data_IF_203646751006
#
_entry.id   IF_203646751006
#
_cell.length_a   1.000
_cell.length_b   1.000
_cell.length_c   1.000
_cell.angle_alpha   90.00
_cell.angle_beta   90.00
_cell.angle_gamma   90.00
#
_symmetry.space_group_name_H-M   'P 1'
#
loop_
_entity.id
_entity.type
_entity.pdbx_description
1 polymer ?
#
# COMPACT_ATOMS: atom_id res chain seq x y z
N UNK A 1 -3.80 -24.42 -5.24
CA UNK A 1 -5.26 -23.43 -5.46
C UNK A 1 -5.11 -23.30 -7.12
N UNK A 2 -6.61 -23.84 -7.64
CA UNK A 2 -7.12 -23.48 -9.42
C UNK A 2 -6.27 -22.03 -9.42
N UNK A 3 -6.17 -21.95 -10.64
CA UNK A 3 -5.82 -20.36 -11.22
C UNK A 3 -6.90 -19.65 -11.37
N UNK A 4 -8.07 -19.99 -11.92
CA UNK A 4 -9.09 -18.91 -12.03
C UNK A 4 -9.64 -18.83 -10.46
N UNK A 5 -9.82 -19.75 -8.98
CA UNK A 5 -10.17 -18.89 -8.00
C UNK A 5 -8.90 -18.21 -7.60
N UNK A 6 -7.85 -17.92 -7.24
CA UNK A 6 -6.54 -17.62 -7.20
C UNK A 6 -7.36 -16.05 -7.94
N UNK A 7 -7.17 -15.71 -8.89
CA UNK A 7 -7.58 -14.52 -9.82
C UNK A 7 -8.76 -13.86 -9.41
N UNK A 8 -9.58 -14.76 -8.85
CA UNK A 8 -10.89 -14.21 -8.55
C UNK A 8 -10.97 -13.96 -7.36
N UNK A 9 -10.17 -14.65 -6.48
CA UNK A 9 -9.99 -14.25 -4.66
C UNK A 9 -9.51 -12.93 -4.07
N UNK A 10 -7.88 -13.36 -5.11
CA UNK A 10 -6.99 -12.17 -5.39
C UNK A 10 -7.59 -10.57 -5.96
N UNK A 11 -8.62 -10.66 -6.68
CA UNK A 11 -9.32 -9.37 -7.42
C UNK A 11 -10.59 -8.67 -6.64
N UNK A 12 -11.00 -9.46 -5.76
CA UNK A 12 -11.87 -9.26 -4.29
C UNK A 12 -11.18 -8.55 -3.37
N UNK A 13 -10.05 -8.96 -3.28
CA UNK A 13 -9.03 -8.64 -2.03
C UNK A 13 -8.39 -6.92 -2.84
N UNK A 14 -8.13 -7.03 -3.77
CA UNK A 14 -7.72 -5.47 -4.44
C UNK A 14 -8.81 -4.98 -4.51
N UNK A 15 -9.91 -5.62 -5.28
CA UNK A 15 -11.25 -4.78 -4.82
C UNK A 15 -11.59 -3.67 -3.75
N UNK A 16 -11.80 -4.71 -2.45
CA UNK A 16 -11.79 -3.99 -1.28
C UNK A 16 -10.93 -3.09 -0.87
N UNK A 17 -9.48 -3.62 -1.04
CA UNK A 17 -8.33 -2.76 -0.45
C UNK A 17 -8.56 -0.80 -1.70
N UNK A 18 -9.12 -1.23 -3.05
CA UNK A 18 -8.80 -0.24 -3.85
C UNK A 18 -10.04 0.59 -3.50
N UNK A 19 -11.19 0.20 -3.58
CA UNK A 19 -12.61 0.86 -3.06
C UNK A 19 -12.62 1.87 -1.61
N UNK A 20 -11.29 1.51 -1.09
CA UNK A 20 -11.31 2.66 0.20
C UNK A 20 -10.51 3.55 -0.59
N UNK A 21 -9.93 3.85 -1.40
CA UNK A 21 -9.74 5.08 -2.47
C UNK A 21 -10.14 5.11 -3.73
N UNK A 22 -11.08 4.82 -4.27
CA UNK A 22 -11.68 4.92 -4.77
C UNK A 22 -11.77 4.47 -6.24
N UNK A 23 -10.68 3.48 -6.13
CA UNK A 23 -10.18 2.70 -7.90
C UNK A 23 -10.07 1.08 -7.46
N UNK A 24 -11.64 0.44 -6.83
CA UNK A 24 -11.90 -1.02 -6.75
C UNK A 24 -11.65 -1.69 -7.88
N UNK A 25 -12.49 -1.05 -9.31
CA UNK A 25 -12.59 -1.97 -10.68
C UNK A 25 -11.22 -2.09 -11.20
N UNK A 26 -10.17 -0.80 -10.65
CA UNK A 26 -8.72 -0.49 -11.49
C UNK A 26 -7.91 -1.22 -11.10
N UNK A 27 -7.77 -1.38 -9.71
CA UNK A 27 -7.20 -2.60 -8.82
C UNK A 27 -7.56 -4.45 -9.78
N UNK A 28 -8.98 -4.53 -9.26
CA UNK A 28 -9.37 -5.58 -9.79
C UNK A 28 -8.80 -5.85 -11.65
N UNK A 29 -9.30 -5.18 -12.59
CA UNK A 29 -8.65 -5.19 -13.64
C UNK A 29 -7.19 -5.83 -13.90
N UNK A 30 -6.07 -5.26 -12.82
CA UNK A 30 -4.81 -5.12 -12.95
C UNK A 30 -4.62 -7.25 -12.37
N UNK A 31 -5.56 -6.91 -11.14
CA UNK A 31 -4.85 -8.61 -10.65
C UNK A 31 -6.01 -9.79 -11.54
N UNK A 32 -7.38 -9.29 -12.32
CA UNK A 32 -7.87 -10.72 -13.18
C UNK A 32 -6.71 -10.63 -14.47
N UNK A 33 -6.03 -10.18 -14.90
CA UNK A 33 -4.90 -10.18 -16.09
C UNK A 33 -3.38 -10.29 -15.93
N UNK A 34 -3.04 -10.09 -14.37
CA UNK A 34 -2.10 -10.20 -14.11
C UNK A 34 -0.75 -11.86 -14.71
N UNK A 35 -1.77 -12.95 -14.75
CA UNK A 35 -1.38 -14.12 -14.41
C UNK A 35 -2.19 -14.73 -15.75
N UNK A 36 -2.48 -13.83 -16.65
CA UNK A 36 -3.02 -14.58 -17.68
C UNK A 36 -2.60 -15.35 -18.89
N UNK A 37 -1.34 -15.26 -18.80
CA UNK A 37 -0.63 -16.31 -19.39
C UNK A 37 -0.12 -17.65 -18.96
N UNK A 38 -0.55 -17.82 -17.67
CA UNK A 38 -0.53 -19.35 -17.07
C UNK A 38 -1.92 -19.77 -17.38
N UNK A 39 -2.58 -19.66 -18.53
CA UNK A 39 -3.88 -20.42 -18.76
C UNK A 39 -3.46 -20.85 -20.40
N UNK A 40 -2.00 -20.60 -20.56
CA UNK A 40 -1.49 -21.30 -22.21
C UNK A 40 -1.41 -22.56 -21.58
N UNK A 41 -1.09 -23.68 -22.79
CA UNK A 41 -1.41 -25.18 -22.25
C UNK A 41 0.25 -25.58 -22.46
N UNK A 42 1.11 -24.39 -22.94
CA UNK A 42 2.21 -25.23 -22.48
C UNK A 42 2.99 -24.39 -21.07
N UNK A 43 2.42 -23.51 -20.04
CA UNK A 43 2.70 -23.22 -19.12
C UNK A 43 1.60 -24.17 -18.21
N UNK A 44 0.73 -24.87 -18.82
CA UNK A 44 -0.46 -25.91 -17.68
C UNK A 44 0.20 -27.20 -18.06
N UNK A 45 1.06 -27.48 -19.02
CA UNK A 45 1.71 -28.34 -19.24
C UNK A 45 3.46 -28.43 -18.29
N UNK A 46 3.72 -27.35 -18.30
CA UNK A 46 4.77 -27.04 -17.54
C UNK A 46 4.40 -27.40 -15.78
N UNK A 47 3.63 -26.74 -15.48
CA UNK A 47 3.31 -26.75 -14.02
C UNK A 47 2.72 -28.69 -13.66
N UNK A 48 2.57 -28.87 -14.78
CA UNK A 48 2.03 -30.95 -14.30
C UNK A 48 3.52 -31.82 -14.07
N UNK A 49 4.69 -31.05 -14.96
CA UNK A 49 5.80 -31.74 -14.85
C UNK A 49 5.50 -32.73 -15.85
N UNK A 50 4.85 -32.56 -17.14
CA UNK A 50 4.97 -33.21 -18.19
C UNK A 50 6.37 -33.14 -18.50
N UNK A 51 6.96 -35.05 -19.06
CA UNK A 51 8.42 -34.98 -19.71
C UNK A 51 8.77 -34.38 -20.70
N UNK A 52 9.83 -33.84 -20.48
CA UNK A 52 10.62 -32.93 -21.74
C UNK A 52 10.06 -31.28 -21.73
N UNK A 53 10.06 -31.05 -20.82
CA UNK A 53 9.59 -29.31 -20.46
C UNK A 53 10.83 -28.35 -20.29
N UNK A 54 10.77 -27.17 -21.39
CA UNK A 54 11.66 -25.88 -20.54
C UNK A 54 12.17 -25.67 -19.26
N UNK A 55 13.14 -25.11 -18.92
CA UNK A 55 13.51 -25.10 -17.42
C UNK A 55 12.70 -23.75 -16.68
N UNK A 56 12.59 -23.89 -15.62
CA UNK A 56 12.30 -23.09 -14.69
C UNK A 56 12.29 -21.45 -15.38
N UNK A 57 11.28 -20.66 -15.86
CA UNK A 57 11.94 -19.11 -16.06
C UNK A 57 11.56 -19.12 -17.39
N UNK A 58 11.18 -20.12 -18.60
CA UNK A 58 11.16 -20.62 -19.84
C UNK A 58 10.03 -20.05 -20.68
N UNK A 59 8.88 -20.50 -19.74
CA UNK A 59 7.82 -19.72 -20.04
C UNK A 59 7.32 -18.35 -20.12
N UNK A 60 7.65 -17.37 -20.49
CA UNK A 60 6.96 -16.29 -20.47
C UNK A 60 5.78 -16.27 -19.94
N UNK A 61 5.11 -15.56 -18.75
CA UNK A 61 3.31 -15.40 -18.47
C UNK A 61 3.55 -14.36 -18.16
N UNK A 62 4.26 -13.26 -17.47
CA UNK A 62 3.81 -12.04 -16.81
C UNK A 62 3.52 -10.62 -17.78
N UNK A 63 3.46 -10.81 -19.28
CA UNK A 63 3.06 -9.78 -20.39
C UNK A 63 1.93 -10.45 -20.92
N UNK A 64 1.64 -11.72 -20.70
CA UNK A 64 0.21 -11.77 -21.64
C UNK A 64 -1.20 -11.52 -21.30
N UNK A 65 -1.47 -11.18 -19.87
CA UNK A 65 -2.42 -10.33 -20.07
C UNK A 65 -2.44 -8.61 -20.33
N UNK A 66 -1.19 -8.29 -20.06
CA UNK A 66 -1.31 -6.88 -20.60
C UNK A 66 -1.38 -6.51 -22.11
N UNK A 67 -0.52 -7.72 -23.00
CA UNK A 67 -0.76 -8.15 -24.07
C UNK A 67 -2.07 -7.78 -24.51
N UNK A 68 -3.26 -9.03 -24.08
CA UNK A 68 -4.42 -8.93 -24.02
C UNK A 68 -5.38 -7.97 -24.24
N UNK A 69 -4.74 -7.12 -22.61
CA UNK A 69 -5.82 -5.97 -22.43
C UNK A 69 -5.39 -4.62 -24.25
N UNK A 70 -4.41 -4.39 -24.15
CA UNK A 70 -3.86 -3.60 -25.13
C UNK A 70 -4.75 -3.76 -26.82
N UNK A 71 -4.81 -5.34 -27.01
CA UNK A 71 -4.94 -5.80 -27.92
C UNK A 71 -7.38 -5.48 -27.99
N UNK A 72 -7.59 -5.64 -26.80
CA UNK A 72 -8.82 -5.39 -26.59
C UNK A 72 -9.45 -3.82 -26.50
N UNK A 73 -8.58 -3.29 -26.16
CA UNK A 73 -8.69 -1.85 -25.99
C UNK A 73 -8.94 -1.06 -27.82
N UNK A 74 -7.53 -1.77 -28.50
CA UNK A 74 -7.78 -1.40 -29.81
C UNK A 74 -8.69 -1.95 -31.02
N UNK A 75 -9.60 -2.76 -30.19
CA UNK A 75 -10.40 -3.14 -30.95
C UNK A 75 -11.70 -2.38 -30.00
N UNK A 76 -11.66 -1.58 -28.89
CA UNK A 76 -12.97 -0.69 -28.50
C UNK A 76 -13.47 0.30 -29.21
N UNK A 77 -14.38 0.33 -28.71
CA UNK A 77 -14.82 1.63 -29.56
C UNK A 77 -14.19 3.24 -28.22
N UNK A 78 -13.67 2.68 -27.10
CA UNK A 78 -12.24 3.75 -26.30
C UNK A 78 -10.99 3.96 -27.06
N UNK A 79 -10.61 3.60 -27.80
CA UNK A 79 -9.40 3.43 -28.80
C UNK A 79 -8.81 4.83 -28.55
N UNK A 80 -9.56 5.70 -29.45
CA UNK A 80 -9.04 7.16 -29.55
C UNK A 80 -9.13 8.05 -28.54
N UNK A 81 -9.67 7.66 -27.25
CA UNK A 81 -9.93 8.49 -25.73
C UNK A 81 -8.39 8.57 -25.28
N UNK A 82 -7.42 10.01 -25.44
CA UNK A 82 -6.12 9.78 -24.96
C UNK A 82 -5.92 9.49 -23.42
N UNK A 83 -6.78 9.71 -22.97
CA UNK A 83 -6.95 9.82 -21.14
C UNK A 83 -6.92 8.04 -20.40
N UNK A 84 -8.03 7.10 -21.88
CA UNK A 84 -7.85 5.65 -21.74
C UNK A 84 -6.83 5.59 -22.04
N UNK A 85 -6.44 5.70 -22.99
CA UNK A 85 -4.87 4.95 -23.49
C UNK A 85 -3.77 5.08 -22.87
N UNK A 86 -3.99 6.35 -21.70
CA UNK A 86 -3.18 6.31 -20.67
C UNK A 86 -3.25 5.94 -19.53
N UNK A 87 -4.83 5.17 -19.15
CA UNK A 87 -5.02 4.24 -18.23
C UNK A 87 -4.55 2.70 -18.34
N UNK A 88 -4.63 2.48 -19.84
CA UNK A 88 -4.00 0.80 -20.41
C UNK A 88 -3.24 0.68 -20.15
N UNK A 89 -2.23 1.69 -20.75
CA UNK A 89 -0.60 1.88 -20.54
C UNK A 89 -0.04 1.63 -19.44
N UNK A 90 -0.80 2.46 -18.37
CA UNK A 90 -0.52 2.01 -16.69
C UNK A 90 -1.18 1.06 -16.09
N UNK A 91 -2.04 0.45 -16.96
CA UNK A 91 -2.40 -0.82 -16.14
C UNK A 91 -1.35 -1.69 -17.08
N UNK A 92 -1.56 -1.89 -17.89
CA UNK A 92 0.06 -2.93 -18.92
C UNK A 92 1.44 -2.94 -18.35
N UNK A 93 1.58 -2.01 -18.23
CA UNK A 93 3.07 -1.51 -16.90
C UNK A 93 2.75 -2.57 -15.53
N UNK A 94 2.29 -2.20 -14.74
CA UNK A 94 1.33 -2.63 -13.45
C UNK A 94 1.32 -4.15 -13.61
N UNK A 95 0.91 -4.79 -14.61
CA UNK A 95 0.80 -6.44 -14.85
C UNK A 95 2.52 -6.41 -15.40
N UNK A 96 3.31 -6.07 -16.35
CA UNK A 96 4.58 -6.35 -17.07
C UNK A 96 5.22 -5.95 -15.63
N UNK A 97 4.94 -5.53 -14.88
CA UNK A 97 6.35 -5.26 -13.42
C UNK A 97 5.77 -5.85 -12.19
N UNK A 98 5.10 -6.68 -11.86
CA UNK A 98 4.36 -7.69 -10.72
C UNK A 98 5.92 -8.75 -10.30
N UNK A 99 6.84 -9.15 -11.19
CA UNK A 99 7.97 -9.69 -10.77
C UNK A 99 8.97 -8.29 -10.68
N UNK A 100 8.79 -7.33 -10.83
CA UNK A 100 9.83 -6.38 -10.65
C UNK A 100 9.52 -5.27 -11.40
N UNK A 101 9.67 -3.79 -10.92
CA UNK A 101 10.01 -2.33 -11.55
C UNK A 101 10.83 -2.47 -12.44
N UNK A 102 10.94 -2.07 -13.53
CA UNK A 102 11.61 -1.87 -14.58
C UNK A 102 11.41 -0.06 -15.59
N UNK A 103 12.73 0.39 -15.96
CA UNK A 103 12.32 1.28 -16.35
C UNK A 103 11.87 1.26 -17.96
N UNK A 104 11.12 1.97 -18.36
CA UNK A 104 10.18 1.87 -19.51
C UNK A 104 11.48 2.49 -20.97
N UNK A 105 12.36 3.42 -20.24
CA UNK A 105 12.91 3.66 -21.69
C UNK A 105 14.29 3.81 -20.76
N UNK A 106 15.58 2.39 -21.39
CA UNK A 106 16.74 1.86 -20.55
C UNK A 106 17.98 3.20 -21.19
N UNK A 107 18.84 3.08 -20.70
CA UNK A 107 20.29 3.63 -20.51
C UNK A 107 20.55 3.97 -22.63
N UNK A 108 20.44 3.03 -22.92
CA UNK A 108 20.68 3.03 -24.40
C UNK A 108 19.24 4.15 -25.07
N UNK A 109 18.36 4.38 -24.90
CA UNK A 109 17.09 4.50 -24.98
C UNK A 109 16.10 3.70 -25.76
N UNK A 110 16.21 2.16 -25.42
CA UNK A 110 14.90 1.37 -26.08
C UNK A 110 13.98 1.49 -25.52
N UNK A 111 12.74 1.67 -25.80
CA UNK A 111 11.64 1.04 -25.01
C UNK A 111 11.16 -0.33 -24.96
N UNK A 112 11.76 -0.54 -23.38
CA UNK A 112 11.67 -1.82 -22.69
C UNK A 112 9.80 -2.07 -22.02
N UNK A 113 9.43 -0.73 -22.25
CA UNK A 113 7.80 -1.15 -22.21
C UNK A 113 7.34 -1.56 -23.67
N UNK A 114 7.33 -1.48 -24.72
CA UNK A 114 7.41 -2.07 -26.03
C UNK A 114 7.59 -3.54 -26.27
N UNK A 115 8.64 -3.68 -25.97
CA UNK A 115 9.64 -4.92 -26.04
C UNK A 115 8.77 -6.10 -24.96
N UNK A 116 8.59 -5.70 -23.85
CA UNK A 116 7.52 -6.49 -22.93
C UNK A 116 6.31 -6.95 -23.39
N UNK A 117 5.81 -5.70 -24.47
CA UNK A 117 3.93 -6.18 -24.79
C UNK A 117 3.88 -6.71 -26.06
N UNK A 118 5.67 -6.68 -26.72
CA UNK A 118 5.73 -7.56 -27.82
C UNK A 118 6.13 -9.15 -27.29
N UNK A 119 6.17 -9.74 -26.90
CA UNK A 119 6.80 -10.87 -26.67
C UNK A 119 6.20 -12.30 -26.50
N UNK A 120 4.52 -12.36 -26.60
CA UNK A 120 3.61 -13.04 -26.92
C UNK A 120 3.59 -13.68 -28.04
N UNK A 121 3.70 -14.32 -28.89
CA UNK A 121 3.81 -14.93 -30.37
C UNK A 121 1.96 -14.60 -30.46
N UNK A 122 1.39 -14.42 -31.72
CA UNK A 122 -0.24 -13.71 -31.90
C UNK A 122 -0.93 -15.03 -31.64
N UNK A 123 -0.93 -16.48 -32.19
CA UNK A 123 -1.43 -17.16 -31.70
C UNK A 123 -1.67 -17.77 -30.84
N UNK A 124 -0.72 -18.05 -30.01
CA UNK A 124 -0.31 -18.26 -28.63
C UNK A 124 -1.11 -16.77 -27.51
N UNK A 125 -1.13 -15.57 -28.17
CA UNK A 125 -2.07 -14.43 -27.74
C UNK A 125 -3.32 -15.02 -27.94
N UNK A 126 -4.01 -15.82 -28.99
CA UNK A 126 -5.21 -15.36 -29.27
C UNK A 126 -5.64 -16.94 -28.11
N UNK A 127 -4.85 -18.08 -28.04
CA UNK A 127 -5.50 -19.27 -26.75
C UNK A 127 -5.31 -18.62 -25.38
N UNK A 128 -4.55 -17.72 -25.14
CA UNK A 128 -4.58 -17.38 -23.79
C UNK A 128 -5.78 -16.69 -23.82
N UNK A 129 -6.09 -15.37 -24.57
CA UNK A 129 -7.45 -14.54 -24.71
C UNK A 129 -8.97 -15.75 -24.51
N UNK A 130 -8.52 -17.11 -25.50
CA UNK A 130 -9.74 -17.52 -25.62
C UNK A 130 -9.81 -17.99 -24.32
N UNK A 131 -9.09 -19.30 -23.60
CA UNK A 131 -8.61 -19.71 -22.69
C UNK A 131 -9.23 -19.03 -21.34
N UNK A 132 -8.79 -17.79 -20.93
CA UNK A 132 -8.96 -17.01 -20.13
C UNK A 132 -10.30 -16.43 -20.21
N UNK A 133 -11.20 -15.90 -21.47
CA UNK A 133 -12.88 -15.66 -21.17
C UNK A 133 -13.66 -16.61 -21.17
N UNK A 134 -13.17 -17.88 -21.31
CA UNK A 134 -13.83 -18.99 -20.88
C UNK A 134 -14.29 -19.44 -19.55
N UNK A 135 -12.47 -19.24 -18.85
CA UNK A 135 -12.54 -20.23 -17.57
C UNK A 135 -12.55 -18.95 -16.07
N UNK A 136 -12.52 -17.76 -16.85
CA UNK A 136 -12.95 -16.80 -16.07
C UNK A 136 -14.31 -16.38 -16.20
N UNK A 137 -15.08 -16.87 -17.21
CA UNK A 137 -16.41 -16.86 -17.30
C UNK A 137 -16.39 -15.01 -18.01
N UNK A 138 -15.80 -14.64 -18.26
CA UNK A 138 -16.12 -13.18 -19.11
C UNK A 138 -16.09 -12.97 -20.68
N UNK A 139 -16.64 -11.97 -20.92
CA UNK A 139 -17.31 -11.83 -22.25
C UNK A 139 -16.23 -10.67 -22.56
N UNK A 140 -16.11 -10.23 -23.78
CA UNK A 140 -15.37 -8.82 -24.57
C UNK A 140 -16.45 -7.43 -24.14
N UNK A 141 -17.95 -7.85 -24.02
CA UNK A 141 -18.82 -6.71 -23.21
C UNK A 141 -18.48 -6.31 -21.96
N UNK A 142 -18.34 -7.40 -21.20
CA UNK A 142 -17.88 -7.25 -19.83
C UNK A 142 -16.37 -6.72 -19.66
N UNK A 143 -15.56 -6.99 -20.34
CA UNK A 143 -14.17 -6.80 -20.34
C UNK A 143 -13.98 -5.03 -20.36
N UNK A 144 -14.90 -4.85 -21.71
CA UNK A 144 -14.98 -3.58 -22.11
C UNK A 144 -15.51 -2.63 -21.18
N UNK A 145 -17.09 -3.29 -19.94
CA UNK A 145 -17.58 -2.41 -19.34
C UNK A 145 -16.60 -2.13 -17.86
N UNK A 146 -15.59 -2.98 -17.56
CA UNK A 146 -14.75 -2.71 -16.48
C UNK A 146 -13.99 -1.74 -16.83
N UNK A 147 -13.29 -1.48 -17.98
CA UNK A 147 -11.90 -0.97 -18.18
C UNK A 147 -12.75 0.75 -18.36
N UNK A 148 -14.33 0.64 -19.28
CA UNK A 148 -15.07 1.87 -18.74
C UNK A 148 -15.18 2.57 -17.28
N UNK A 149 -15.45 1.26 -16.68
CA UNK A 149 -15.53 1.86 -15.36
C UNK A 149 -14.49 2.22 -14.18
N UNK A 150 -13.23 1.40 -14.62
CA UNK A 150 -11.37 1.93 -14.05
C UNK A 150 -11.43 3.35 -14.82
N UNK A 151 -12.05 3.67 -15.62
CA UNK A 151 -11.61 4.71 -16.61
C UNK A 151 -12.17 6.21 -15.33
N UNK A 152 -13.69 5.51 -15.15
CA UNK A 152 -14.37 6.17 -14.41
C UNK A 152 -13.38 6.91 -12.79
N UNK A 153 -13.29 5.88 -12.61
CA UNK A 153 -12.47 5.84 -11.25
C UNK A 153 -11.00 6.70 -11.42
N UNK A 154 -10.11 6.05 -12.34
CA UNK A 154 -9.32 6.78 -12.40
C UNK A 154 -9.37 8.46 -12.77
N UNK A 155 -9.82 8.58 -13.91
CA UNK A 155 -10.45 9.94 -13.77
C UNK A 155 -10.64 11.12 -12.52
N UNK A 156 -11.86 10.64 -11.47
CA UNK A 156 -11.70 10.72 -9.94
C UNK A 156 -10.77 10.82 -9.19
N UNK A 157 -10.34 9.70 -8.96
CA UNK A 157 -8.94 9.19 -8.24
C UNK A 157 -7.77 9.95 -8.34
N UNK A 158 -7.12 10.09 -9.69
CA UNK A 158 -5.91 10.64 -10.34
C UNK A 158 -6.18 11.67 -10.84
N UNK A 159 -6.52 11.82 -12.03
CA UNK A 159 -6.72 12.63 -12.87
C UNK A 159 -7.08 14.25 -12.59
N UNK A 160 -8.27 14.10 -11.91
CA UNK A 160 -9.04 15.31 -10.93
C UNK A 160 -7.85 16.10 -10.23
N UNK A 161 -7.46 15.11 -8.72
CA UNK A 161 -6.43 16.03 -8.06
C UNK A 161 -5.66 16.27 -8.80
N UNK A 162 -4.65 15.42 -9.89
CA UNK A 162 -3.71 15.76 -10.32
C UNK A 162 -3.61 17.16 -10.96
N UNK A 163 -4.81 17.26 -12.35
CA UNK A 163 -5.06 18.44 -12.82
C UNK A 163 -5.16 19.73 -11.71
N UNK A 164 -6.03 19.68 -10.44
CA UNK A 164 -6.01 20.71 -9.67
C UNK A 164 -4.50 21.01 -8.62
N UNK A 165 -3.86 19.89 -8.29
CA UNK A 165 -2.51 20.18 -8.12
C UNK A 165 -1.56 21.13 -9.22
N UNK A 166 -1.46 20.59 -10.53
CA UNK A 166 -0.64 21.31 -11.37
C UNK A 166 -1.61 22.63 -11.67
N UNK A 167 -2.78 23.30 -11.41
CA UNK A 167 -3.46 24.52 -11.85
C UNK A 167 -2.95 25.84 -10.52
N UNK A 168 -2.76 25.19 -9.69
CA UNK A 168 -2.12 25.85 -8.49
C UNK A 168 -0.95 26.86 -8.69
N UNK A 169 -0.20 26.57 -10.08
CA UNK A 169 0.74 27.41 -10.46
C UNK A 169 1.97 26.89 -10.25
N UNK A 170 2.69 25.90 -9.60
CA UNK A 170 3.84 25.60 -8.74
C UNK A 170 4.40 24.30 -9.46
N UNK A 171 4.11 23.63 -10.02
CA UNK A 171 4.53 22.46 -11.02
C UNK A 171 5.06 22.66 -12.44
N UNK A 172 6.38 22.70 -12.17
CA UNK A 172 7.21 21.42 -13.40
C UNK A 172 7.10 20.70 -13.88
N UNK A 173 6.93 20.05 -15.42
CA UNK A 173 6.45 19.12 -15.63
C UNK A 173 7.18 17.84 -15.07
N UNK A 174 8.20 17.90 -14.34
CA UNK A 174 8.77 16.94 -13.57
C UNK A 174 8.18 16.41 -12.14
N UNK A 175 7.25 17.23 -11.50
CA UNK A 175 6.08 16.63 -10.11
C UNK A 175 4.73 16.26 -11.05
N UNK A 176 4.40 16.48 -12.34
CA UNK A 176 3.54 15.92 -13.16
C UNK A 176 3.97 13.97 -13.18
N UNK A 177 5.34 13.54 -13.56
CA UNK A 177 5.89 12.92 -13.30
C UNK A 177 6.02 11.40 -12.02
N UNK A 178 6.32 12.75 -11.02
CA UNK A 178 6.42 12.21 -10.01
C UNK A 178 5.00 11.53 -9.14
N UNK A 179 3.99 12.44 -9.50
CA UNK A 179 2.78 12.05 -8.64
C UNK A 179 1.98 10.72 -10.00
N UNK A 180 2.44 10.80 -11.26
CA UNK A 180 2.29 9.41 -12.10
C UNK A 180 2.56 8.40 -11.48
N UNK A 181 4.21 8.64 -11.15
CA UNK A 181 4.89 7.40 -10.53
C UNK A 181 4.57 6.74 -9.38
N UNK A 182 3.78 7.70 -8.67
CA UNK A 182 3.56 7.18 -7.23
C UNK A 182 2.03 6.87 -7.22
N UNK A 183 1.34 7.06 -8.50
CA UNK A 183 -0.17 6.17 -8.70
C UNK A 183 0.40 4.74 -9.65
N UNK A 184 0.87 4.71 -10.48
CA UNK A 184 1.43 3.34 -10.67
C UNK A 184 2.56 2.50 -9.56
N UNK A 185 2.94 3.00 -9.05
CA UNK A 185 3.39 2.78 -7.56
C UNK A 185 2.26 2.35 -7.04
N UNK A 186 1.33 2.66 -6.36
CA UNK A 186 -0.14 2.77 -5.83
C UNK A 186 -0.72 1.20 -6.39
N UNK A 187 -0.83 1.20 -7.60
CA UNK A 187 -1.64 -0.03 -8.11
C UNK A 187 -0.66 -1.13 -8.14
N UNK A 188 0.95 -1.20 -8.53
CA UNK A 188 1.33 -2.59 -8.06
C UNK A 188 1.60 -2.95 -7.12
N UNK A 189 1.40 -2.01 -5.83
CA UNK A 189 1.66 -2.09 -4.53
C UNK A 189 0.23 -2.96 -3.94
N UNK A 190 -0.83 -2.24 -4.32
CA UNK A 190 -2.26 -3.27 -4.70
C UNK A 190 -2.25 -4.74 -5.05
N UNK A 191 -1.71 -4.79 -6.33
CA UNK A 191 -1.37 -5.94 -7.15
C UNK A 191 -1.09 -6.87 -5.96
N UNK A 192 0.58 -6.60 -5.69
CA UNK A 192 1.70 -7.61 -4.96
C UNK A 192 1.32 -7.61 -3.96
N UNK A 193 0.38 -7.08 -3.09
CA UNK A 193 -0.27 -7.28 -1.72
C UNK A 193 -1.02 -8.30 -1.99
N UNK A 194 -1.87 -8.32 -2.87
CA UNK A 194 -3.75 -8.71 -3.44
C UNK A 194 -2.64 -10.46 -3.76
N UNK A 195 -2.51 -10.54 -4.62
CA UNK A 195 -1.31 -11.76 -5.03
C UNK A 195 -0.76 -12.32 -3.72
N UNK A 196 0.37 -11.93 -2.69
CA UNK A 196 0.69 -12.38 -2.22
C UNK A 196 -0.23 -12.74 -0.68
N UNK A 197 -1.04 -11.94 -0.56
CA UNK A 197 -2.11 -12.53 0.24
C UNK A 197 -2.93 -13.84 0.09
N UNK A 198 -3.23 -13.47 -0.99
CA UNK A 198 -4.22 -14.85 -1.49
C UNK A 198 -2.96 -16.27 -1.25
N UNK A 199 -2.19 -16.32 -2.04
CA UNK A 199 -1.05 -17.26 -2.04
C UNK A 199 -0.95 -17.21 -0.59
N UNK A 200 -0.65 -16.80 0.30
CA UNK A 200 -0.44 -17.36 1.77
C UNK A 200 -1.94 -17.88 2.24
N UNK A 201 -3.01 -17.79 2.11
CA UNK A 201 -3.96 -17.97 2.37
C UNK A 201 -4.16 -19.62 1.78
N UNK A 202 -4.04 -19.52 0.72
CA UNK A 202 -4.12 -20.68 -0.36
C UNK A 202 -3.26 -21.94 0.69
N UNK A 203 -2.07 -21.47 0.98
CA UNK A 203 -1.16 -21.97 1.86
C UNK A 203 -1.42 -22.42 3.23
N UNK A 204 -2.76 -22.36 3.43
CA UNK A 204 -3.51 -22.41 5.30
C UNK A 204 -2.72 -21.12 6.00
N UNK A 205 -2.28 -20.33 6.11
CA UNK A 205 -1.90 -18.93 6.57
C UNK A 205 -3.21 -18.56 7.28
N UNK A 206 -3.72 -18.46 7.70
CA UNK A 206 -5.47 -18.03 8.75
C UNK A 206 -5.05 -16.83 9.09
N UNK A 207 -3.91 -16.37 9.65
CA UNK A 207 -3.95 -15.12 9.84
C UNK A 207 -4.11 -14.01 9.81
N UNK A 208 -4.36 -13.84 8.14
CA UNK A 208 -4.60 -12.87 6.87
C UNK A 208 -6.14 -12.48 7.12
N UNK A 209 -6.98 -13.14 8.16
CA UNK A 209 -8.58 -13.04 7.93
C UNK A 209 -8.62 -12.06 9.08
N UNK A 210 -8.68 -10.24 8.39
CA UNK A 210 -8.76 -9.48 9.64
C UNK A 210 -9.24 -8.79 8.79
N UNK A 211 -10.41 -8.17 9.18
CA UNK A 211 -11.45 -7.50 9.34
C UNK A 211 -10.99 -6.73 10.79
N UNK A 212 -10.39 -6.75 11.61
CA UNK A 212 -10.41 -5.55 12.29
C UNK A 212 -10.94 -4.15 12.23
N UNK A 213 -11.94 -4.04 12.56
CA UNK A 213 -13.05 -2.65 12.65
C UNK A 213 -12.25 -1.51 12.91
N UNK A 214 -11.38 -1.25 12.37
CA UNK A 214 -10.34 0.41 12.54
C UNK A 214 -10.83 1.25 13.43
N UNK A 215 -11.92 1.47 13.27
CA UNK A 215 -12.64 2.34 14.22
C UNK A 215 -13.34 2.25 15.20
N UNK A 216 -13.31 1.35 15.80
CA UNK A 216 -13.45 0.94 17.38
C UNK A 216 -11.84 0.50 17.68
N UNK A 217 -11.06 0.25 17.24
CA UNK A 217 -9.41 -0.19 17.67
C UNK A 217 -8.97 1.57 18.65
N UNK A 218 -9.14 2.59 17.26
CA UNK A 218 -8.68 4.12 17.30
C UNK A 218 -9.32 4.79 18.76
N UNK A 219 -10.79 4.61 18.76
CA UNK A 219 -11.53 5.04 19.80
C UNK A 219 -10.90 3.87 21.11
N UNK A 220 -10.78 3.35 21.66
CA UNK A 220 -10.25 1.98 22.44
C UNK A 220 -8.32 2.93 22.71
N UNK A 221 -8.26 2.78 21.68
CA UNK A 221 -6.60 3.25 22.10
C UNK A 221 -6.84 4.48 22.43
N UNK A 222 -7.17 5.71 21.96
CA UNK A 222 -7.67 6.97 22.56
C UNK A 222 -7.83 6.93 23.90
N UNK A 223 -9.05 5.93 24.30
CA UNK A 223 -8.99 5.67 25.56
C UNK A 223 -8.29 5.50 26.83
N UNK A 224 -7.98 4.38 26.26
CA UNK A 224 -6.44 3.58 26.99
C UNK A 224 -5.23 4.93 26.82
N UNK A 225 -4.67 5.46 25.96
CA UNK A 225 -3.83 6.43 25.94
C UNK A 225 -4.40 7.15 27.01
N UNK A 226 -5.29 7.87 27.23
CA UNK A 226 -6.08 8.86 28.38
C UNK A 226 -5.82 8.55 29.80
N UNK A 227 -6.20 7.02 29.79
CA UNK A 227 -6.05 6.38 31.19
C UNK A 227 -4.08 6.41 31.33
N UNK A 228 -3.71 5.93 30.89
CA UNK A 228 -2.17 5.69 31.03
C UNK A 228 -1.80 7.48 31.32
N UNK A 229 -2.16 8.46 30.80
CA UNK A 229 -1.42 9.52 30.76
C UNK A 229 -1.98 10.16 32.27
N UNK A 230 -3.16 9.74 32.48
CA UNK A 230 -3.64 10.52 33.65
C UNK A 230 -2.79 9.63 35.27
N UNK A 231 -2.24 8.02 35.15
CA UNK A 231 -1.80 7.38 35.36
C UNK A 231 -0.33 7.70 35.95
N UNK A 232 0.46 8.39 34.93
CA UNK A 232 1.91 8.87 34.65
C UNK A 232 1.67 10.32 35.46
N UNK A 233 0.55 11.33 35.32
CA UNK A 233 0.61 12.30 35.77
C UNK A 233 0.49 11.97 37.65
N UNK A 234 -0.33 10.93 38.22
CA UNK A 234 -0.51 10.72 39.48
C UNK A 234 0.87 10.82 39.98
N UNK A 235 1.27 9.34 39.48
CA UNK A 235 2.72 9.14 39.56
C UNK A 235 4.00 10.31 39.75
N UNK A 236 3.80 10.78 38.95
CA UNK A 236 4.92 11.86 38.58
C UNK A 236 4.66 12.91 39.87
N UNK A 237 3.06 13.25 39.93
CA UNK A 237 3.12 14.26 41.15
C UNK A 237 3.44 13.89 42.68
N UNK A 238 2.94 12.77 43.09
CA UNK A 238 3.88 11.92 44.26
C UNK A 238 5.17 12.15 44.23
N UNK A 239 5.96 11.99 43.29
CA UNK A 239 7.41 12.12 43.15
C UNK A 239 7.84 13.44 43.25
N UNK A 240 7.26 14.65 43.02
CA UNK A 240 7.72 15.81 42.66
C UNK A 240 8.45 16.46 43.87
N UNK A 241 9.74 16.44 44.04
CA UNK A 241 10.55 16.98 45.08
C UNK A 241 11.19 18.26 44.90
N UNK A 242 11.52 18.98 43.80
CA UNK A 242 12.21 19.97 43.77
C UNK A 242 11.24 21.32 42.44
N UNK A 243 11.68 22.05 42.58
CA UNK A 243 11.01 23.03 41.57
C UNK A 243 10.99 22.98 40.59
N UNK A 244 11.97 22.58 39.98
CA UNK A 244 12.64 22.53 38.34
C UNK A 244 11.44 21.07 38.10
N UNK A 245 11.65 19.95 39.10
CA UNK A 245 10.59 18.90 38.58
C UNK A 245 9.23 19.45 38.07
N UNK A 246 8.81 20.18 39.44
CA UNK A 246 7.60 20.80 38.88
C UNK A 246 7.22 21.50 37.59
N UNK A 247 7.90 22.41 37.37
CA UNK A 247 8.25 23.35 36.53
C UNK A 247 8.15 22.01 34.98
N UNK A 248 9.36 21.44 34.57
CA UNK A 248 8.91 20.12 33.69
C UNK A 248 7.64 19.59 33.50
N UNK A 249 7.11 19.05 34.94
CA UNK A 249 5.65 18.39 34.68
C UNK A 249 4.27 19.44 34.31
N UNK A 250 4.29 20.47 34.71
CA UNK A 250 3.25 21.65 34.09
C UNK A 250 3.78 21.70 32.63
N UNK A 251 4.83 21.83 32.19
CA UNK A 251 5.20 22.02 30.80
C UNK A 251 4.82 21.11 29.80
N UNK A 252 5.06 19.63 30.13
CA UNK A 252 4.49 18.27 29.53
C UNK A 252 3.50 18.39 29.66
N UNK A 253 2.59 18.47 30.60
CA UNK A 253 0.97 18.66 30.74
C UNK A 253 0.51 19.73 29.69
N UNK A 254 1.39 20.78 29.43
CA UNK A 254 0.40 21.85 29.20
C UNK A 254 0.81 21.59 27.63
N UNK A 255 2.13 21.15 27.07
CA UNK A 255 2.38 20.39 25.70
C UNK A 255 1.42 19.35 25.27
N UNK A 256 0.88 18.41 25.93
CA UNK A 256 0.30 17.57 25.90
C UNK A 256 -1.38 18.41 25.75
N UNK A 257 -1.78 19.28 26.37
CA UNK A 257 -2.68 19.39 26.41
C UNK A 257 -3.40 20.45 25.08
N UNK A 258 -1.95 21.07 24.67
CA UNK A 258 -1.92 21.89 23.67
C UNK A 258 -2.11 21.20 21.99
N UNK A 259 -1.19 20.03 22.11
CA UNK A 259 -1.42 18.69 20.87
C UNK A 259 -2.63 18.39 20.93
N UNK A 260 -3.29 17.81 22.25
CA UNK A 260 -4.82 17.30 21.95
C UNK A 260 -5.80 18.25 21.59
N UNK A 261 -5.36 19.60 22.37
CA UNK A 261 -6.41 20.69 21.63
C UNK A 261 -6.04 21.56 20.09
N UNK A 262 -5.17 20.96 19.36
CA UNK A 262 -4.84 21.19 18.37
C UNK A 262 -6.20 20.97 17.49
N UNK A 263 -6.33 22.00 16.49
CA UNK A 263 -7.47 21.31 15.51
C UNK A 263 -6.94 21.09 13.93
N UNK A 264 -6.86 20.73 13.73
CA UNK A 264 -6.65 20.19 11.90
C UNK A 264 -7.71 21.53 11.04
N UNK A 265 -7.58 21.92 10.22
CA UNK A 265 -8.04 22.71 9.63
C UNK A 265 -8.25 21.90 7.55
N UNK A 266 -7.17 21.21 7.50
CA UNK A 266 -7.03 20.43 6.39
C UNK A 266 -5.94 19.64 6.30
N UNK A 267 -5.85 18.44 5.59
CA UNK A 267 -4.59 17.65 5.31
C UNK A 267 -3.66 18.79 4.85
N UNK A 268 -2.30 18.10 5.71
CA UNK A 268 -1.33 18.75 5.44
C UNK A 268 0.28 18.88 6.07
N UNK A 269 1.12 19.08 6.27
CA UNK A 269 2.39 18.94 7.15
C UNK A 269 2.14 19.80 8.29
N UNK A 270 2.45 19.09 9.82
CA UNK A 270 2.51 20.04 10.80
C UNK A 270 3.80 19.71 11.38
N UNK A 271 4.54 20.85 11.85
CA UNK A 271 5.74 20.57 12.67
C UNK A 271 5.10 21.16 14.15
N UNK A 272 5.94 19.86 14.79
CA UNK A 272 5.88 19.76 16.33
C UNK A 272 7.45 20.18 17.05
N UNK A 273 7.65 21.44 17.25
CA UNK A 273 8.86 22.12 17.98
C UNK A 273 9.03 21.75 18.96
N UNK A 274 9.98 20.87 19.73
CA UNK A 274 9.99 20.61 21.29
C UNK A 274 11.22 20.23 21.29
N UNK A 275 12.11 20.84 23.30
CA UNK A 275 13.07 20.38 23.42
C UNK A 275 12.85 19.11 23.72
N UNK A 276 14.39 18.68 23.99
CA UNK A 276 14.67 17.06 24.06
C UNK A 276 13.88 16.86 25.48
N UNK A 277 13.55 15.43 25.50
CA UNK A 277 12.83 15.49 27.03
C UNK A 277 11.42 16.12 26.99
N UNK A 278 11.05 16.64 26.58
CA UNK A 278 9.45 17.21 26.88
C UNK A 278 8.24 16.52 26.51
N UNK A 279 8.50 15.17 25.61
CA UNK A 279 7.40 14.07 25.92
C UNK A 279 7.10 14.15 24.55
N UNK A 280 7.57 14.50 23.63
CA UNK A 280 7.69 14.04 22.05
C UNK A 280 6.46 13.52 21.48
N UNK A 281 7.26 11.98 21.70
CA UNK A 281 6.48 10.76 21.40
C UNK A 281 4.90 10.68 22.11
N UNK A 282 5.19 10.91 23.49
CA UNK A 282 3.44 10.82 23.46
C UNK A 282 2.41 12.17 23.65
N UNK A 283 2.84 12.95 23.26
CA UNK A 283 2.20 14.17 22.62
C UNK A 283 1.62 13.65 21.61
N UNK A 284 2.47 13.85 20.45
CA UNK A 284 2.51 13.31 19.12
C UNK A 284 1.44 12.25 18.80
N UNK A 285 1.57 10.78 19.67
CA UNK A 285 1.27 9.90 19.51
C UNK A 285 -0.84 10.05 20.24
N UNK A 286 -0.61 11.00 20.77
CA UNK A 286 -2.02 11.75 21.39
C UNK A 286 -2.92 12.44 20.54
N UNK A 287 -2.24 13.74 19.64
CA UNK A 287 -2.89 14.13 18.54
C UNK A 287 -2.66 12.68 17.30
N UNK A 288 -2.35 12.03 17.39
CA UNK A 288 -2.41 11.13 15.82
C UNK A 288 -3.99 10.21 16.47
N UNK A 289 -3.73 10.19 17.47
CA UNK A 289 -5.34 9.06 17.94
C UNK A 289 -6.46 9.89 18.00
N UNK A 290 -6.12 11.20 18.57
CA UNK A 290 -7.26 12.03 18.26
C UNK A 290 -8.13 12.19 17.13
N UNK A 291 -6.99 12.52 16.07
CA UNK A 291 -7.44 12.14 14.59
C UNK A 291 -8.22 11.22 14.32
N UNK A 292 -7.40 10.23 14.65
CA UNK A 292 -7.68 9.09 14.17
C UNK A 292 -9.17 8.35 14.53
N UNK A 293 -9.34 8.82 16.13
CA UNK A 293 -10.64 8.25 16.47
C UNK A 293 -11.81 9.59 16.02
N UNK A 294 -11.33 10.54 15.59
CA UNK A 294 -12.61 11.77 15.29
C UNK A 294 -12.99 11.36 14.09
N UNK A 295 -12.33 11.00 13.38
CA UNK A 295 -12.53 10.59 11.72
C UNK A 295 -13.27 9.26 11.63
N UNK A 296 -14.34 9.09 10.63
CA UNK A 296 -15.31 7.63 10.44
C UNK A 296 -14.10 6.87 9.55
N UNK A 297 -14.55 5.20 10.17
CA UNK A 297 -13.84 4.13 9.84
C UNK A 297 -12.71 4.29 9.12
N UNK A 298 -13.25 4.87 7.85
CA UNK A 298 -12.81 4.62 6.05
C UNK A 298 -11.91 6.13 5.85
N UNK A 299 -11.51 6.70 6.90
CA UNK A 299 -11.18 7.95 6.85
C UNK A 299 -9.52 7.64 7.33
N UNK A 300 -9.06 7.11 7.90
CA UNK A 300 -7.49 6.79 8.97
C UNK A 300 -7.53 5.45 8.79
N UNK A 301 -6.68 5.11 7.96
CA UNK A 301 -5.85 3.39 7.83
C UNK A 301 -4.71 2.84 9.00
N UNK A 302 -4.01 4.22 9.00
CA UNK A 302 -2.62 3.63 10.05
C UNK A 302 -1.82 5.19 10.52
N UNK A 303 -1.50 4.54 11.55
CA UNK A 303 -0.92 5.73 12.03
C UNK A 303 0.74 5.47 12.06
N UNK A 304 1.46 6.15 11.38
CA UNK A 304 3.16 5.67 11.66
C UNK A 304 3.97 6.75 11.98
N UNK A 305 4.63 6.05 13.05
CA UNK A 305 5.77 6.60 13.91
C UNK A 305 7.17 6.20 13.66
N UNK A 306 8.27 7.01 12.88
CA UNK A 306 8.92 6.92 12.17
C UNK A 306 10.23 7.27 12.77
N UNK A 307 10.94 6.87 13.12
CA UNK A 307 12.12 6.97 13.90
C UNK A 307 13.33 6.94 13.34
N UNK A 308 14.66 8.07 12.83
CA UNK A 308 15.59 7.96 12.68
C UNK A 308 16.46 6.56 12.56
N UNK A 309 16.83 6.18 13.60
CA UNK A 309 17.59 4.81 14.30
C UNK A 309 16.36 3.93 14.66
N UNK A 310 17.17 2.73 14.69
CA UNK A 310 16.13 1.20 15.70
C UNK A 310 16.47 1.42 17.16
N UNK A 311 17.74 1.75 17.79
CA UNK A 311 17.00 1.90 18.72
C UNK A 311 16.06 2.48 19.35
N UNK A 312 15.86 3.84 18.89
CA UNK A 312 14.73 4.90 18.77
C UNK A 312 13.47 4.31 18.90
N UNK A 313 13.41 3.43 17.52
CA UNK A 313 12.24 2.51 17.23
C UNK A 313 11.69 1.34 18.34
N UNK A 314 12.48 0.87 18.92
CA UNK A 314 12.25 -0.19 19.66
C UNK A 314 11.67 0.71 21.33
N UNK A 315 12.38 1.98 21.70
CA UNK A 315 12.37 2.84 22.58
C UNK A 315 11.06 3.29 22.33
N UNK A 316 10.52 4.13 21.68
CA UNK A 316 9.61 4.47 21.27
C UNK A 316 7.86 3.18 20.87
N UNK A 317 8.21 2.59 20.47
CA UNK A 317 7.57 1.18 20.27
C UNK A 317 6.94 0.75 21.80
N UNK A 318 7.59 0.31 22.59
CA UNK A 318 7.48 -0.07 23.91
C UNK A 318 6.93 1.21 24.57
N UNK A 319 7.29 2.35 24.52
CA UNK A 319 6.03 3.43 25.06
C UNK A 319 4.81 3.26 24.44
N UNK A 320 4.55 3.60 23.51
CA UNK A 320 3.32 3.24 22.42
C UNK A 320 2.20 2.51 22.96
N UNK A 321 2.58 1.07 22.88
CA UNK A 321 2.60 -0.08 23.29
C UNK A 321 1.93 -0.19 25.06
N UNK A 322 2.56 0.46 25.67
CA UNK A 322 1.47 0.60 27.00
C UNK A 322 0.86 1.98 27.04
N UNK A 323 1.22 2.88 25.80
CA UNK A 323 0.10 3.99 26.13
C UNK A 323 -1.68 3.50 25.74
N UNK A 324 -1.44 2.37 24.33
CA UNK A 324 -2.77 1.99 23.75
C UNK A 324 -2.93 1.00 24.30
N UNK A 325 -2.06 -0.30 25.15
CA UNK A 325 -2.98 -0.85 26.09
C UNK A 325 -3.40 -2.02 25.57
N UNK A 326 -2.96 -1.83 24.12
CA UNK A 326 -2.72 -3.58 23.65
C UNK A 326 -1.61 -3.90 22.42
N UNK A 327 -0.66 -4.25 22.99
CA UNK A 327 0.54 -4.81 21.92
C UNK A 327 0.46 -4.98 20.33
N UNK A 328 -1.04 -6.37 20.27
CA UNK A 328 -0.93 -6.61 18.65
C UNK A 328 -1.73 -5.12 18.34
N UNK A 329 -1.93 -4.19 18.57
CA UNK A 329 -2.42 -3.39 17.43
C UNK A 329 -0.82 -2.39 17.25
N UNK A 330 0.09 -3.04 17.60
CA UNK A 330 1.09 -1.97 17.28
C UNK A 330 2.54 -3.02 16.94
N UNK A 331 2.35 -2.70 15.63
CA UNK A 331 3.73 -3.46 14.79
C UNK A 331 5.11 -2.72 15.30
N UNK A 332 6.17 -2.90 15.41
CA UNK A 332 7.76 -2.81 15.33
C UNK A 332 8.37 -3.11 13.89
N UNK A 333 9.02 -2.25 12.92
CA UNK A 333 9.19 -3.01 11.79
C UNK A 333 10.77 -2.33 11.28
N UNK A 334 11.57 -3.12 12.01
CA UNK A 334 12.91 -2.52 10.90
C UNK A 334 13.84 -3.61 10.82
N UNK A 335 15.45 -3.60 10.26
CA UNK A 335 16.03 -4.87 9.62
C UNK A 335 16.63 -5.59 10.59
N UNK A 336 16.36 -5.54 11.92
CA UNK A 336 16.64 -6.50 12.81
C UNK A 336 15.95 -7.37 13.52
N UNK A 337 14.76 -7.17 12.99
CA UNK A 337 13.40 -7.81 13.92
C UNK A 337 13.47 -8.81 12.53
N UNK A 338 14.48 -10.33 13.03
CA UNK A 338 14.34 -11.76 12.09
C UNK A 338 13.54 -12.31 12.65
N UNK A 339 12.13 -12.72 12.19
CA UNK A 339 11.49 -14.37 12.62
C UNK A 339 12.26 -14.85 11.71
N UNK A 340 12.50 -16.11 12.30
CA UNK A 340 12.95 -17.40 11.92
C UNK A 340 12.63 -18.33 10.66
N UNK A 341 10.89 -17.96 10.62
CA UNK A 341 10.40 -18.24 9.69
C UNK A 341 10.11 -17.35 8.31
N UNK A 342 10.21 -17.95 6.74
CA UNK A 342 9.76 -17.09 5.57
C UNK A 342 8.62 -16.83 5.69
N UNK A 343 7.64 -17.44 6.43
CA UNK A 343 5.90 -17.29 5.93
C UNK A 343 5.80 -16.09 6.87
N UNK A 344 6.22 -16.26 8.19
CA UNK A 344 6.06 -15.20 8.98
C UNK A 344 6.90 -14.04 8.59
N UNK A 345 7.74 -13.64 7.87
CA UNK A 345 8.51 -12.55 7.11
C UNK A 345 7.81 -11.95 5.96
N UNK A 346 6.95 -12.95 5.74
CA UNK A 346 6.23 -12.34 4.33
C UNK A 346 4.62 -11.65 5.03
N UNK A 347 4.41 -11.83 6.54
CA UNK A 347 3.51 -11.27 7.16
C UNK A 347 3.59 -9.59 7.86
N UNK A 348 4.81 -9.95 8.45
CA UNK A 348 5.54 -9.41 8.94
C UNK A 348 5.75 -7.48 7.73
N UNK A 349 5.55 -7.80 6.41
CA UNK A 349 5.95 -7.08 5.78
C UNK A 349 4.65 -6.30 5.02
N UNK A 350 3.76 -6.21 5.46
CA UNK A 350 2.62 -5.88 5.00
C UNK A 350 2.06 -4.68 5.67
N UNK A 351 2.62 -4.40 6.36
CA UNK A 351 1.79 -3.57 7.85
C UNK A 351 0.23 -3.32 7.75
N UNK A 352 -0.04 -4.34 8.15
CA UNK A 352 -1.91 -4.31 8.32
C UNK A 352 -2.28 -4.21 9.69
N UNK A 353 -1.60 -3.56 10.73
CA UNK A 353 -1.56 -3.50 12.21
C UNK A 353 -2.13 -1.86 12.31
N UNK A 354 -2.96 -1.44 12.95
CA UNK A 354 -3.63 -0.07 12.98
C UNK A 354 -2.16 0.56 13.69
N UNK A 355 -1.02 0.80 14.01
CA UNK A 355 -0.14 1.61 14.52
C UNK A 355 1.43 0.56 13.88
N UNK A 356 1.81 1.44 12.79
CA UNK A 356 2.95 0.68 12.72
C UNK A 356 4.46 1.81 12.94
N UNK A 357 5.20 1.16 13.95
CA UNK A 357 6.66 2.24 14.50
C UNK A 357 7.69 1.30 13.31
N UNK A 358 8.85 2.47 12.84
CA UNK A 358 9.09 1.67 11.65
C UNK A 358 10.34 2.98 11.75
N UNK A 359 11.54 2.48 11.11
CA UNK A 359 12.97 3.51 10.69
C UNK A 359 12.81 4.02 9.85
N UNK A 360 13.29 5.33 9.61
CA UNK A 360 13.12 5.93 8.36
C UNK A 360 13.62 5.46 7.02
N UNK A 361 14.92 4.42 7.23
CA UNK A 361 15.25 3.72 6.10
C UNK A 361 13.77 3.10 5.38
N UNK A 362 13.43 2.54 6.21
CA UNK A 362 12.56 1.43 5.69
C UNK A 362 11.00 1.79 5.25
N UNK A 363 10.74 3.51 5.70
CA UNK A 363 9.88 3.84 5.21
C UNK A 363 10.61 4.51 4.08
N UNK A 364 11.60 4.88 3.65
CA UNK A 364 12.09 5.24 2.27
C UNK A 364 12.21 4.34 1.16
N UNK A 365 12.25 2.95 2.50
CA UNK A 365 12.16 1.86 0.84
C UNK A 365 11.18 1.83 0.85
N UNK A 366 10.03 1.93 1.25
CA UNK A 366 8.80 1.57 0.65
C UNK A 366 7.93 2.63 -0.56
N UNK A 367 8.92 3.72 -0.23
CA UNK A 367 8.66 5.13 -1.32
C UNK A 367 9.40 5.21 -2.27
N UNK A 368 10.33 4.21 -2.14
CA UNK A 368 11.41 4.15 -3.50
C UNK A 368 12.37 3.11 -4.15
N UNK A 369 12.23 2.20 -3.24
CA UNK A 369 12.77 0.47 -3.56
C UNK A 369 12.23 0.12 -4.36
N UNK A 370 13.10 -0.98 -5.63
CA UNK A 370 12.71 -1.37 -6.07
C UNK A 370 12.06 -3.06 -6.30
N UNK A 371 12.10 -3.81 -5.10
CA UNK A 371 12.34 -4.66 -4.33
C UNK A 371 10.62 -4.94 -3.96
N UNK A 372 9.85 -5.97 -4.43
CA UNK A 372 8.26 -6.13 -4.36
C UNK A 372 7.93 -6.23 -2.71
N UNK A 373 8.81 -6.72 -2.01
CA UNK A 373 8.62 -6.67 -0.35
C UNK A 373 8.50 -5.38 0.37
N UNK A 374 9.13 -4.03 -0.32
CA UNK A 374 9.18 -2.83 0.02
C UNK A 374 7.92 -2.29 -0.79
N UNK A 375 7.31 -2.61 -2.09
CA UNK A 375 6.31 -1.97 -2.84
C UNK A 375 5.08 -1.83 -2.10
N UNK A 376 5.20 -3.88 -1.89
CA UNK A 376 4.00 -3.97 -1.28
C UNK A 376 3.03 -3.41 -0.32
N UNK A 377 4.10 -2.90 0.27
CA UNK A 377 3.37 -1.58 1.49
C UNK A 377 2.96 -0.12 1.09
N UNK A 378 3.64 -0.20 0.11
CA UNK A 378 2.78 1.68 -0.23
C UNK A 378 1.82 2.14 -0.13
N UNK A 379 0.79 0.96 -0.39
CA UNK A 379 -0.55 1.48 -0.57
C UNK A 379 -1.40 1.32 1.00
N UNK A 380 -0.24 1.20 2.25
CA UNK A 380 -0.71 1.35 3.35
C UNK A 380 -0.79 2.67 4.02
N UNK A 381 0.09 3.32 2.99
CA UNK A 381 0.18 5.07 3.25
C UNK A 381 -0.71 5.61 3.28
N UNK A 382 -1.75 5.26 2.08
CA UNK A 382 -3.27 5.86 2.14
C UNK A 382 -4.32 6.27 3.29
N UNK A 383 -4.33 7.64 3.22
CA UNK A 383 -5.10 7.63 4.30
C UNK A 383 -4.54 7.42 5.70
N UNK A 384 -3.03 7.99 6.06
CA UNK A 384 -2.79 7.27 7.24
C UNK A 384 -2.08 9.21 7.97
N UNK A 385 -2.08 9.00 9.41
CA UNK A 385 -1.25 9.69 10.10
C UNK A 385 0.05 9.59 10.31
N UNK A 386 1.04 10.22 9.42
CA UNK A 386 2.76 10.07 9.58
C UNK A 386 3.35 11.13 10.53
N UNK A 387 4.21 10.40 11.79
CA UNK A 387 4.20 11.20 12.50
C UNK A 387 6.07 11.06 11.76
N UNK A 388 7.46 11.79 11.88
CA UNK A 388 8.12 11.70 11.47
C UNK A 388 9.08 12.35 12.81
N UNK A 389 9.87 11.37 13.64
CA UNK A 389 10.77 11.78 14.91
C UNK A 389 11.91 12.12 14.35
N UNK A 390 12.60 13.86 15.18
CA UNK A 390 13.81 13.75 14.97
C UNK A 390 13.51 13.94 12.82
N UNK A 391 12.94 14.54 12.11
CA UNK A 391 12.82 14.95 11.01
C UNK A 391 13.63 16.22 10.49
N UNK A 392 15.11 16.64 10.97
CA UNK A 392 16.24 17.34 10.58
C UNK A 392 16.92 17.10 9.33
#
# INVERSE_FOLDING_TARGET
>A
QELTVHLLEAGQYAQSEGEKIGIGTLATLCLQLHDAGKFSTEFQAYIKQEDDLPKRGAVNHSSAGAELLMQEFKNSPYHSVQDMRLLIELISYTITAHHGIYDCIDEDGEDKFEVRLNVVEKEKLDEIARLWFEEMHFTKDMLCSQMRKAYGEFITAFLKPLKQICQNGQTEGTERFFYMSCMERLLLSLQIDSDWTDTARAMGDSMLDDNMETANVYQKALKNYQQYMDKLEKEAQENLRTEKQKQIFELRKKIREECMNFSETSYGIYRLSLPTGAGKTLASLGYALKVAAKRKTSEVSHIFYISPYISITEQSTEVIKKAVGNEEWVMEHHSNVSNSDEQEKQIDTAWKEPIICTTMIQFLYTLFSQKNKSIRRFHQLKNSVIIVDEGQ
#
